data_IF_715774145141
#
_entry.id   IF_715774145141
#
_cell.length_a   1.000
_cell.length_b   1.000
_cell.length_c   1.000
_cell.angle_alpha   90.00
_cell.angle_beta   90.00
_cell.angle_gamma   90.00
#
_symmetry.space_group_name_H-M   'P 1'
#
loop_
_entity.id
_entity.type
_entity.pdbx_description
1 polymer ?
#
# COMPACT_ATOMS: atom_id res chain seq x y z
N UNK A 1 -5.80 -10.50 15.78
CA UNK A 1 -5.62 -9.29 16.08
C UNK A 1 -4.41 -8.65 15.03
N UNK A 2 -4.45 -7.51 15.31
CA UNK A 2 -3.89 -6.11 14.16
C UNK A 2 -4.73 -6.08 12.58
N UNK A 3 -4.01 -6.88 11.79
CA UNK A 3 -4.66 -7.39 10.39
C UNK A 3 -5.75 -7.69 10.36
N UNK A 4 -6.41 -8.72 11.08
CA UNK A 4 -7.60 -9.37 11.21
C UNK A 4 -7.62 -10.59 10.11
N UNK A 5 -6.28 -10.98 9.56
CA UNK A 5 -6.59 -12.17 8.82
C UNK A 5 -6.31 -13.82 9.44
N UNK A 6 -7.17 -14.42 9.01
CA UNK A 6 -7.29 -15.48 10.07
C UNK A 6 -5.60 -16.41 9.11
N UNK A 7 -5.43 -17.66 9.64
CA UNK A 7 -4.75 -18.46 9.42
C UNK A 7 -5.30 -19.15 8.26
N UNK A 8 -6.67 -19.70 8.15
CA UNK A 8 -7.70 -19.99 7.11
C UNK A 8 -8.31 -19.32 5.86
N UNK A 9 -7.57 -18.15 5.85
CA UNK A 9 -7.86 -17.14 5.02
C UNK A 9 -6.22 -16.94 4.72
N UNK A 10 -5.56 -17.07 4.86
CA UNK A 10 -4.24 -17.14 4.40
C UNK A 10 -4.13 -18.34 3.83
N UNK A 11 -4.14 -19.40 4.17
CA UNK A 11 -3.88 -20.62 3.51
C UNK A 11 -4.39 -20.86 1.89
N UNK A 12 -5.55 -19.89 1.87
CA UNK A 12 -6.02 -19.74 0.55
C UNK A 12 -5.86 -18.90 -0.34
N UNK A 13 -4.74 -17.96 0.34
CA UNK A 13 -3.65 -16.46 -0.85
C UNK A 13 -3.09 -17.21 -1.86
N UNK A 14 -3.03 -16.56 -2.22
CA UNK A 14 -2.21 -16.55 -3.59
C UNK A 14 -0.55 -16.35 -3.46
N UNK A 15 0.47 -17.14 -3.91
CA UNK A 15 1.94 -16.71 -3.25
C UNK A 15 2.68 -15.12 -3.87
N UNK A 16 3.49 -14.40 -3.13
CA UNK A 16 3.75 -13.62 -3.75
C UNK A 16 3.76 -13.42 -5.16
N UNK A 17 4.55 -14.15 -5.97
CA UNK A 17 5.17 -14.13 -7.07
C UNK A 17 3.55 -13.69 -8.31
N UNK A 18 2.51 -15.21 -7.63
CA UNK A 18 1.43 -14.40 -8.57
C UNK A 18 0.56 -13.59 -8.30
N UNK A 19 0.60 -12.72 -7.04
CA UNK A 19 0.07 -11.40 -6.54
C UNK A 19 0.53 -10.87 -7.47
N UNK A 20 1.92 -10.88 -7.44
CA UNK A 20 2.58 -9.68 -8.46
C UNK A 20 2.48 -9.73 -9.90
N UNK A 21 2.19 -10.93 -10.64
CA UNK A 21 2.20 -11.53 -11.58
C UNK A 21 -0.01 -10.60 -12.37
N UNK A 22 -0.53 -10.82 -11.22
CA UNK A 22 -2.13 -10.35 -11.23
C UNK A 22 -2.04 -8.86 -10.83
N UNK A 23 -1.13 -8.02 -10.33
CA UNK A 23 -1.18 -6.82 -10.39
C UNK A 23 -0.22 -6.48 -11.99
N UNK A 24 0.61 -7.06 -12.32
CA UNK A 24 1.05 -6.14 -13.44
C UNK A 24 0.24 -6.66 -14.94
N UNK A 25 -0.66 -7.69 -14.86
CA UNK A 25 -1.47 -8.39 -16.04
C UNK A 25 -2.31 -8.11 -16.14
N UNK A 26 -3.37 -8.03 -14.94
CA UNK A 26 -4.80 -7.11 -14.85
C UNK A 26 -4.92 -6.19 -14.62
N UNK A 27 -3.67 -5.20 -14.14
CA UNK A 27 -4.06 -4.23 -13.83
C UNK A 27 -3.41 -3.10 -13.96
N UNK A 28 -2.27 -3.35 -15.17
CA UNK A 28 -1.14 -3.05 -15.52
C UNK A 28 0.13 -2.00 -14.24
N UNK A 29 -0.50 -2.68 -13.44
CA UNK A 29 0.82 -1.62 -12.03
C UNK A 29 2.05 -1.44 -12.50
N UNK A 30 2.76 -1.44 -13.57
CA UNK A 30 3.68 -1.47 -13.85
C UNK A 30 4.05 -0.04 -14.85
N UNK A 31 2.66 0.43 -15.08
CA UNK A 31 2.41 1.84 -16.04
C UNK A 31 1.56 2.75 -15.56
N UNK A 32 0.42 2.05 -14.12
CA UNK A 32 -0.24 3.08 -13.81
C UNK A 32 0.47 3.71 -12.37
N UNK A 33 0.26 5.05 -11.99
CA UNK A 33 0.21 5.69 -11.07
C UNK A 33 -0.75 5.10 -9.56
N UNK A 34 -0.03 4.95 -8.43
CA UNK A 34 0.01 4.40 -7.28
C UNK A 34 0.22 4.85 -5.97
N UNK A 35 -0.30 4.97 -5.35
CA UNK A 35 -0.14 5.47 -3.89
C UNK A 35 -0.41 5.08 -2.78
N UNK A 36 0.36 4.93 -1.49
CA UNK A 36 0.26 4.22 -0.27
C UNK A 36 0.08 5.61 0.93
N UNK A 37 -0.06 5.12 2.15
CA UNK A 37 -0.65 6.20 3.22
C UNK A 37 1.29 5.95 3.78
N UNK A 38 2.18 6.74 3.13
CA UNK A 38 3.29 6.16 3.56
C UNK A 38 4.88 6.22 2.65
N UNK A 39 5.45 5.48 2.92
CA UNK A 39 6.79 4.64 2.25
C UNK A 39 7.02 2.96 2.73
N UNK A 40 5.83 3.19 3.52
CA UNK A 40 6.52 1.60 4.36
C UNK A 40 6.00 0.21 3.08
N UNK A 41 4.59 0.60 2.44
CA UNK A 41 4.34 -0.60 1.29
C UNK A 41 4.73 -0.46 0.09
N UNK A 42 5.80 0.96 -0.56
CA UNK A 42 6.54 0.50 -1.45
C UNK A 42 8.01 -0.26 -1.18
N UNK A 43 8.73 -0.32 0.19
CA UNK A 43 9.58 -0.46 0.61
C UNK A 43 9.49 -1.90 1.06
N UNK A 44 8.14 -2.66 1.13
CA UNK A 44 8.29 -4.06 1.68
C UNK A 44 8.07 -4.86 0.81
N UNK A 45 6.81 -4.15 -0.63
CA UNK A 45 6.96 -4.37 -1.82
C UNK A 45 8.54 -4.63 -2.66
N UNK A 46 9.36 -4.19 -2.44
CA UNK A 46 10.90 -3.58 -3.02
C UNK A 46 11.56 -4.63 -2.23
N UNK A 47 11.94 -4.98 -1.11
CA UNK A 47 12.59 -5.53 0.21
C UNK A 47 12.30 -7.34 -0.32
N UNK A 48 10.60 -7.69 -0.36
CA UNK A 48 10.31 -9.17 -0.99
C UNK A 48 10.12 -9.41 -2.31
N UNK A 49 10.54 -8.69 -3.29
CA UNK A 49 10.52 -8.77 -4.03
C UNK A 49 12.15 -9.42 -4.80
N UNK A 50 12.85 -8.14 -3.96
CA UNK A 50 14.44 -8.86 -3.91
C UNK A 50 14.55 -10.29 -3.25
N UNK A 51 14.16 -10.18 -2.23
CA UNK A 51 13.87 -11.38 -1.37
C UNK A 51 13.72 -12.99 -1.94
N UNK A 52 12.24 -12.95 -2.51
CA UNK A 52 11.78 -13.70 -3.47
C UNK A 52 12.38 -14.10 -4.69
N UNK A 53 13.05 -12.89 -5.40
CA UNK A 53 13.54 -12.85 -6.67
C UNK A 53 12.38 -12.31 -8.01
N UNK A 54 11.43 -11.98 -7.38
CA UNK A 54 10.23 -11.67 -7.98
C UNK A 54 9.87 -10.09 -8.98
N UNK A 55 9.87 -9.93 -9.89
CA UNK A 55 10.19 -8.66 -10.68
C UNK A 55 8.94 -7.73 -9.69
N UNK A 56 9.12 -6.70 -9.35
CA UNK A 56 8.85 -5.32 -8.42
C UNK A 56 7.77 -5.17 -9.42
N UNK A 57 6.43 -4.94 -9.14
CA UNK A 57 5.23 -4.98 -9.72
C UNK A 57 4.75 -3.67 -10.37
N UNK A 58 5.60 -2.14 -9.65
CA UNK A 58 5.12 -0.95 -9.76
C UNK A 58 5.93 -0.11 -10.57
N UNK A 59 6.96 -0.84 -11.34
CA UNK A 59 7.81 -0.69 -12.41
C UNK A 59 8.99 0.39 -12.10
N UNK A 60 10.18 0.47 -12.47
CA UNK A 60 11.55 0.78 -12.14
C UNK A 60 11.80 2.33 -12.68
N UNK A 61 12.74 3.14 -11.65
CA UNK A 61 12.64 2.63 -10.03
C UNK A 61 11.52 2.79 -9.44
N UNK A 62 11.16 1.60 -8.15
CA UNK A 62 10.25 1.60 -7.34
C UNK A 62 9.46 3.37 -6.72
N UNK A 63 10.17 4.48 -6.95
CA UNK A 63 9.48 5.22 -7.23
C UNK A 63 9.07 5.99 -8.01
N UNK A 64 9.31 5.41 -9.66
CA UNK A 64 8.69 6.05 -10.46
C UNK A 64 7.42 6.35 -10.69
N UNK A 65 6.34 5.98 -10.03
CA UNK A 65 5.01 5.84 -10.32
C UNK A 65 4.46 5.71 -8.86
N UNK A 66 4.99 6.08 -7.62
CA UNK A 66 4.62 6.04 -5.94
C UNK A 66 3.89 7.36 -6.03
N UNK A 67 3.52 7.46 -5.08
CA UNK A 67 2.53 8.73 -4.51
C UNK A 67 2.78 8.54 -3.18
N UNK A 68 3.65 9.39 -2.25
CA UNK A 68 3.37 8.95 -0.58
C UNK A 68 2.13 9.94 -0.04
N UNK A 69 0.78 9.77 -0.29
CA UNK A 69 -0.11 10.24 -0.03
C UNK A 69 -0.11 10.54 1.71
N UNK A 70 0.40 10.50 2.46
CA UNK A 70 0.71 10.68 3.55
C UNK A 70 1.40 11.82 3.69
N UNK A 71 2.27 12.06 2.49
CA UNK A 71 2.68 13.55 2.22
C UNK A 71 2.17 14.31 1.62
N UNK A 72 1.18 14.44 0.81
CA UNK A 72 0.56 14.74 0.36
C UNK A 72 -0.51 15.66 1.02
N UNK A 73 -0.99 14.88 1.91
CA UNK A 73 -2.16 15.50 2.53
C UNK A 73 -1.59 16.20 3.98
N UNK A 74 0.00 15.95 3.81
CA UNK A 74 0.05 16.38 5.70
C UNK A 74 0.33 18.02 5.00
N UNK A 75 0.75 18.04 3.22
CA UNK A 75 1.27 19.49 2.87
C UNK A 75 -0.62 20.77 2.30
N UNK A 76 -1.73 19.46 1.99
CA UNK A 76 -2.80 20.25 1.43
C UNK A 76 -3.27 20.65 2.53
N UNK A 77 -2.95 20.13 4.22
CA UNK A 77 -3.53 20.39 4.93
C UNK A 77 -2.92 21.27 5.89
N UNK A 78 -1.68 21.83 5.45
CA UNK A 78 -0.96 22.77 6.15
C UNK A 78 -0.15 22.16 7.65
N UNK A 79 -0.07 20.86 7.66
CA UNK A 79 0.17 20.16 8.72
C UNK A 79 2.08 20.17 8.84
N UNK A 80 2.07 20.61 10.19
CA UNK A 80 3.92 20.42 10.65
C UNK A 80 3.94 19.03 10.79
N UNK A 81 3.51 18.03 10.91
CA UNK A 81 4.24 16.79 11.01
C UNK A 81 2.84 15.34 10.14
N UNK A 82 3.24 14.74 9.32
CA UNK A 82 2.61 13.80 8.69
C UNK A 82 1.56 12.87 9.75
N UNK A 83 0.22 13.03 9.57
CA UNK A 83 -0.78 12.21 10.91
C UNK A 83 -0.62 10.67 10.52
N UNK A 84 -0.71 9.61 11.09
CA UNK A 84 -1.04 8.44 10.71
C UNK A 84 -3.07 8.18 10.07
N UNK A 85 -3.03 7.65 9.47
CA UNK A 85 -4.34 7.43 8.69
C UNK A 85 -5.28 7.85 9.21
N UNK A 86 -5.70 7.11 10.73
CA UNK A 86 -6.83 7.07 11.60
C UNK A 86 -7.06 8.88 12.19
N UNK A 87 -5.66 9.49 12.29
CA UNK A 87 -5.72 10.89 12.33
C UNK A 87 -6.20 11.99 11.67
N UNK A 88 -5.67 11.67 10.07
CA UNK A 88 -5.85 11.94 9.42
C UNK A 88 -7.29 11.85 8.64
N UNK A 89 -7.97 11.29 8.94
CA UNK A 89 -9.39 10.61 8.76
C UNK A 89 -10.17 11.92 9.74
N UNK A 90 -9.96 11.84 11.06
CA UNK A 90 -10.68 12.73 11.82
C UNK A 90 -10.14 14.11 11.68
N UNK A 91 -8.61 14.69 10.94
CA UNK A 91 -8.82 16.33 10.45
C UNK A 91 -9.64 16.90 9.44
N UNK A 92 -9.99 15.21 8.25
CA UNK A 92 -10.58 15.69 7.17
C UNK A 92 -12.20 15.12 7.60
N UNK A 93 -12.47 15.51 8.57
CA UNK A 93 -13.81 15.08 9.08
C UNK A 93 -14.73 14.11 8.43
N UNK A 94 -14.09 12.67 8.10
CA UNK A 94 -14.18 11.82 7.89
C UNK A 94 -14.39 10.85 8.64
N UNK A 95 -15.42 9.43 8.61
CA UNK A 95 -15.13 8.28 9.54
C UNK A 95 -14.08 7.67 9.30
N UNK A 96 -13.94 6.33 10.03
CA UNK A 96 -13.23 5.61 9.70
C UNK A 96 -14.05 4.42 9.07
N UNK A 97 -14.43 3.55 7.94
CA UNK A 97 -14.96 2.62 7.69
C UNK A 97 -14.77 1.70 7.57
N UNK A 98 -14.80 0.17 7.09
CA UNK A 98 -14.33 -0.57 7.57
C UNK A 98 -13.18 -1.13 8.84
N UNK A 99 -12.08 -2.10 8.78
CA UNK A 99 -11.27 -2.48 10.01
C UNK A 99 -10.34 -2.15 9.46
N UNK A 100 -9.75 -0.47 10.61
CA UNK A 100 -8.33 -0.56 10.83
C UNK A 100 -7.43 -1.40 10.88
N UNK A 101 -6.25 -1.41 9.87
CA UNK A 101 -5.29 -2.50 9.27
C UNK A 101 -5.81 -3.83 8.44
N UNK A 102 -6.89 -3.56 8.10
CA UNK A 102 -7.16 -4.86 6.83
C UNK A 102 -6.73 -4.17 5.93
N UNK A 103 -6.08 -4.59 4.92
CA UNK A 103 -5.48 -3.80 4.12
C UNK A 103 -6.21 -3.08 2.50
N UNK A 104 -7.73 -4.08 2.55
CA UNK A 104 -8.44 -3.40 1.35
C UNK A 104 -9.38 -2.62 1.53
N UNK A 105 -9.41 -2.29 3.22
CA UNK A 105 -10.72 -1.23 3.71
C UNK A 105 -9.95 0.45 4.19
#
# INVERSE_FOLDING_TARGET
ELTGLTQAEVEQGVTFAEACRTLVEEYEAGRRPWASWGEYDRRQFARQSQADGVAYPFGFPTERTHTNAKAVFATAYGLRKKPGMDHALQVAGLPLEGRHHRGED
#
